data_IF_593155499805
#
_entry.id   IF_593155499805
#
_cell.length_a   1.000
_cell.length_b   1.000
_cell.length_c   1.000
_cell.angle_alpha   90.00
_cell.angle_beta   90.00
_cell.angle_gamma   90.00
#
_symmetry.space_group_name_H-M   'P 1'
#
loop_
_entity.id
_entity.type
_entity.pdbx_description
1 polymer ?
#
# COMPACT_ATOMS: atom_id res chain seq x y z
N UNK A 1 2.50 2.58 -22.67
CA UNK A 1 2.88 1.65 -23.74
C UNK A 1 4.23 0.74 -23.16
N UNK A 2 4.17 -0.53 -23.71
CA UNK A 2 5.60 -0.73 -24.18
C UNK A 2 6.49 -1.26 -24.88
N UNK A 3 7.53 -0.62 -25.21
CA UNK A 3 8.50 -0.73 -26.18
C UNK A 3 9.99 -1.44 -25.56
N UNK A 4 10.50 -2.21 -26.49
CA UNK A 4 11.68 -2.95 -26.50
C UNK A 4 11.53 -3.34 -25.09
N UNK A 5 10.55 -4.14 -24.61
CA UNK A 5 10.07 -4.60 -23.01
C UNK A 5 10.00 -3.73 -21.78
N UNK A 6 10.09 -2.22 -22.13
CA UNK A 6 10.31 -1.47 -21.16
C UNK A 6 8.86 -0.87 -21.81
N UNK A 7 8.42 0.40 -20.39
CA UNK A 7 7.69 0.92 -20.33
C UNK A 7 7.80 2.55 -21.05
N UNK A 8 6.64 2.66 -21.79
CA UNK A 8 6.90 4.08 -22.55
C UNK A 8 5.34 4.49 -22.26
N UNK A 9 5.74 6.20 -21.47
CA UNK A 9 4.53 6.76 -21.41
C UNK A 9 4.44 8.55 -22.18
N UNK A 10 3.78 8.49 -23.28
CA UNK A 10 3.64 9.60 -23.63
C UNK A 10 2.09 10.54 -23.14
N UNK A 11 2.59 11.31 -22.58
CA UNK A 11 0.97 12.04 -22.12
C UNK A 11 1.02 13.41 -22.77
N UNK A 12 0.00 13.84 -23.83
CA UNK A 12 0.15 15.02 -24.54
C UNK A 12 1.44 16.10 -24.77
N UNK A 13 2.37 15.15 -25.50
CA UNK A 13 3.52 15.54 -25.74
C UNK A 13 4.84 15.36 -24.89
N UNK A 14 4.53 15.29 -23.65
CA UNK A 14 5.41 14.71 -22.65
C UNK A 14 5.62 13.81 -22.40
N UNK A 15 7.16 13.49 -23.16
CA UNK A 15 7.51 11.60 -23.04
C UNK A 15 7.96 11.53 -21.17
N UNK A 16 7.34 10.25 -20.97
CA UNK A 16 8.54 9.82 -19.85
C UNK A 16 9.18 8.47 -20.11
N UNK A 17 10.18 8.15 -20.13
CA UNK A 17 10.77 7.50 -20.50
C UNK A 17 11.75 6.91 -19.30
N UNK A 18 12.12 7.19 -18.34
CA UNK A 18 12.18 6.79 -17.45
C UNK A 18 12.07 5.80 -16.60
N UNK A 19 13.48 4.84 -16.42
CA UNK A 19 13.42 3.69 -15.77
C UNK A 19 14.22 3.40 -14.54
N UNK A 20 13.68 2.37 -13.60
CA UNK A 20 13.97 2.10 -12.60
C UNK A 20 15.56 1.65 -12.03
N UNK A 21 15.91 1.28 -12.88
CA UNK A 21 17.69 0.86 -13.58
C UNK A 21 18.69 2.20 -13.55
N UNK A 22 18.16 3.07 -13.54
CA UNK A 22 18.81 4.87 -13.34
C UNK A 22 18.66 5.64 -12.22
N UNK A 23 18.48 4.17 -11.13
CA UNK A 23 18.23 4.40 -9.56
C UNK A 23 19.54 3.76 -9.17
N UNK A 24 20.21 4.17 -7.74
CA UNK A 24 21.34 3.53 -7.20
C UNK A 24 20.79 1.72 -6.73
N UNK A 25 21.71 1.05 -6.69
CA UNK A 25 21.36 -0.35 -6.47
C UNK A 25 20.57 -0.19 -5.15
N UNK A 26 21.01 0.21 -4.22
CA UNK A 26 20.53 0.54 -3.03
C UNK A 26 18.71 0.38 -2.96
N UNK A 27 18.76 1.77 -3.76
CA UNK A 27 17.08 1.88 -4.35
C UNK A 27 16.50 0.94 -4.84
N UNK A 28 16.96 0.31 -6.20
CA UNK A 28 16.22 -1.15 -6.79
C UNK A 28 15.96 -1.87 -6.21
N UNK A 29 16.93 -2.25 -5.02
CA UNK A 29 17.09 -3.25 -4.26
C UNK A 29 15.62 -3.11 -3.31
N UNK A 30 15.52 -1.77 -2.39
CA UNK A 30 14.56 -1.24 -2.10
C UNK A 30 13.33 -1.72 -2.29
N UNK A 31 13.01 -1.18 -3.78
CA UNK A 31 11.95 -1.50 -4.78
C UNK A 31 11.05 -2.43 -4.76
N UNK A 32 12.55 -3.36 -5.11
CA UNK A 32 12.45 -4.81 -5.25
C UNK A 32 11.97 -5.33 -4.48
N UNK A 33 12.24 -5.12 -3.43
CA UNK A 33 12.01 -6.12 -1.87
C UNK A 33 10.36 -5.24 -1.67
N UNK A 34 9.56 -4.03 -1.47
CA UNK A 34 8.97 -3.55 -1.73
C UNK A 34 7.35 -4.55 -2.20
N UNK A 35 8.19 -4.18 -3.68
CA UNK A 35 7.25 -5.24 -4.63
C UNK A 35 7.16 -6.71 -4.16
N UNK A 36 8.13 -7.41 -4.04
CA UNK A 36 7.76 -8.61 -3.40
C UNK A 36 7.30 -8.78 -2.19
N UNK A 37 7.31 -8.17 -1.19
CA UNK A 37 7.03 -8.27 0.12
C UNK A 37 4.93 -8.02 -0.28
N UNK A 38 5.05 -6.93 -1.17
CA UNK A 38 3.53 -6.61 -0.68
C UNK A 38 2.81 -6.75 -2.13
N UNK A 39 3.21 -7.35 -3.31
CA UNK A 39 2.25 -7.78 -4.39
C UNK A 39 2.55 -9.13 -4.46
N UNK A 40 1.44 -9.76 -4.56
CA UNK A 40 0.83 -11.11 -4.94
C UNK A 40 0.34 -11.53 -6.17
N UNK A 41 0.20 -12.09 -7.22
CA UNK A 41 -0.40 -12.48 -8.22
C UNK A 41 -1.97 -12.87 -8.01
N UNK A 42 -2.98 -12.09 -8.53
CA UNK A 42 -4.44 -12.16 -8.02
C UNK A 42 -4.78 -12.63 -9.37
N UNK A 43 -5.84 -13.33 -9.44
CA UNK A 43 -7.16 -13.51 -10.59
C UNK A 43 -7.98 -12.52 -10.85
N UNK A 44 -8.17 -11.30 -10.15
CA UNK A 44 -9.22 -10.78 -9.66
C UNK A 44 -8.50 -9.65 -10.64
N UNK A 45 -9.21 -8.07 -11.51
CA UNK A 45 -7.82 -7.05 -11.36
C UNK A 45 -8.45 -6.12 -10.20
N UNK A 46 -7.17 -5.71 -9.72
CA UNK A 46 -7.02 -5.02 -8.51
C UNK A 46 -7.85 -3.86 -8.91
N UNK A 47 -9.24 -3.60 -8.10
CA UNK A 47 -9.86 -1.86 -8.12
C UNK A 47 -9.27 -0.91 -7.61
N UNK A 48 -9.53 0.35 -7.43
CA UNK A 48 -9.22 1.44 -6.65
C UNK A 48 -7.40 1.84 -6.78
N UNK A 49 -6.77 0.97 -7.20
CA UNK A 49 -5.04 0.55 -7.18
C UNK A 49 -4.45 0.95 -8.65
N UNK A 50 -3.69 1.91 -9.45
CA UNK A 50 -3.76 1.78 -10.58
C UNK A 50 -1.84 1.99 -10.10
N UNK A 51 -0.71 1.68 -11.17
CA UNK A 51 0.51 1.97 -11.12
C UNK A 51 0.78 3.16 -10.15
N UNK A 52 0.05 4.40 -10.56
CA UNK A 52 0.18 5.91 -9.86
C UNK A 52 -0.32 5.64 -8.63
N UNK A 53 -1.17 4.69 -8.61
CA UNK A 53 -1.76 4.72 -7.01
C UNK A 53 -0.85 4.05 -5.78
N UNK A 54 -0.04 2.76 -6.74
CA UNK A 54 0.69 2.03 -5.72
C UNK A 54 2.38 2.49 -5.51
N UNK A 55 2.39 3.58 -6.90
CA UNK A 55 3.47 4.42 -7.18
C UNK A 55 3.84 5.11 -5.18
N UNK A 56 2.53 5.78 -5.12
CA UNK A 56 2.38 6.45 -4.31
C UNK A 56 2.66 5.72 -2.74
N UNK A 57 1.87 4.75 -2.72
CA UNK A 57 2.04 3.32 -1.58
C UNK A 57 3.75 3.40 -1.38
N UNK A 58 4.37 3.04 -2.59
CA UNK A 58 5.65 2.81 -2.52
C UNK A 58 6.34 3.81 -1.71
N UNK A 59 6.22 5.38 -2.52
CA UNK A 59 7.09 6.42 -1.78
C UNK A 59 6.45 6.62 -0.70
N UNK A 60 5.13 6.29 0.02
CA UNK A 60 5.07 6.81 1.63
C UNK A 60 5.91 5.52 2.19
N UNK A 61 5.75 4.20 1.97
CA UNK A 61 6.92 3.42 2.61
C UNK A 61 7.97 3.13 2.49
N UNK A 62 8.78 3.97 1.63
CA UNK A 62 9.97 3.39 1.12
C UNK A 62 10.79 4.85 1.50
N UNK A 63 10.11 6.11 1.24
CA UNK A 63 10.77 7.31 1.22
C UNK A 63 11.43 7.75 -0.62
N UNK A 64 11.04 6.78 -1.35
CA UNK A 64 11.90 6.41 -2.61
C UNK A 64 10.68 7.45 -3.42
N UNK A 65 11.14 8.65 -4.00
CA UNK A 65 10.81 9.23 -5.20
C UNK A 65 10.54 8.53 -6.40
N UNK A 66 9.68 7.60 -7.29
CA UNK A 66 9.62 7.31 -8.35
C UNK A 66 8.57 7.87 -9.43
N UNK A 67 8.67 8.12 -10.50
CA UNK A 67 7.86 8.58 -11.48
C UNK A 67 6.82 7.11 -12.10
N UNK A 68 5.59 7.37 -12.66
CA UNK A 68 4.62 6.14 -12.98
C UNK A 68 5.74 5.51 -13.79
N UNK A 69 6.24 5.79 -14.35
CA UNK A 69 7.05 5.39 -15.52
C UNK A 69 8.08 3.96 -14.87
N UNK A 70 8.77 5.00 -14.32
CA UNK A 70 9.84 4.37 -13.29
C UNK A 70 9.08 3.05 -12.51
N UNK A 71 7.80 3.29 -11.76
CA UNK A 71 7.30 2.01 -10.92
C UNK A 71 6.52 1.02 -11.76
N UNK A 72 6.02 1.46 -12.98
CA UNK A 72 5.71 0.39 -14.06
C UNK A 72 7.00 -0.34 -14.57
N UNK A 73 7.98 0.05 -14.72
CA UNK A 73 9.59 -1.11 -14.71
C UNK A 73 9.70 -1.59 -13.91
N UNK A 74 9.74 -1.32 -12.86
CA UNK A 74 10.31 -2.05 -11.89
C UNK A 74 9.13 -3.68 -11.39
N UNK A 75 7.52 -3.37 -11.70
CA UNK A 75 6.54 -4.13 -12.17
C UNK A 75 6.78 -5.14 -12.82
N UNK A 76 7.04 -4.76 -14.04
CA UNK A 76 7.77 -5.26 -14.92
C UNK A 76 9.23 -6.40 -14.71
N UNK A 77 10.08 -5.59 -14.32
CA UNK A 77 10.89 -6.71 -13.75
C UNK A 77 10.95 -7.68 -12.98
N UNK A 78 9.94 -7.44 -11.88
CA UNK A 78 9.14 -7.96 -10.96
C UNK A 78 8.31 -9.02 -11.34
N UNK A 79 7.93 -9.16 -12.78
CA UNK A 79 6.96 -9.95 -13.76
C UNK A 79 6.22 -10.17 -13.82
N UNK A 80 5.12 -8.40 -13.01
CA UNK A 80 3.99 -8.03 -13.09
C UNK A 80 3.29 -7.75 -14.86
N UNK A 81 2.64 -8.30 -15.20
CA UNK A 81 2.06 -7.62 -16.45
C UNK A 81 1.03 -6.91 -16.16
N UNK A 82 0.61 -5.33 -16.66
CA UNK A 82 -0.26 -4.64 -17.31
C UNK A 82 -1.53 -4.91 -17.91
N UNK A 83 -2.64 -5.18 -17.38
CA UNK A 83 -3.77 -5.35 -17.99
C UNK A 83 -4.00 -4.91 -19.70
N UNK A 84 -3.37 -3.46 -19.62
CA UNK A 84 -3.72 -3.25 -20.77
C UNK A 84 -2.63 -2.30 -20.57
N UNK A 85 -1.36 -2.47 -21.78
CA UNK A 85 -0.07 -1.78 -21.63
C UNK A 85 -0.10 -0.08 -22.16
N UNK A 86 -1.28 0.15 -22.64
CA UNK A 86 -1.72 1.33 -23.54
C UNK A 86 -2.41 2.10 -22.59
N UNK A 87 -2.68 1.88 -21.26
CA UNK A 87 -3.31 3.09 -20.36
C UNK A 87 -2.11 3.89 -20.00
N UNK A 88 -2.63 4.77 -19.77
CA UNK A 88 -1.46 6.38 -18.95
C UNK A 88 -0.95 5.34 -17.18
N UNK A 89 -2.22 4.66 -16.52
CA UNK A 89 -2.20 4.25 -15.42
C UNK A 89 -3.11 2.70 -15.86
N UNK A 90 -1.80 1.91 -15.30
CA UNK A 90 -1.97 0.67 -15.59
C UNK A 90 -2.80 -0.36 -14.29
N UNK A 91 -3.31 -0.49 -14.46
CA UNK A 91 -4.26 -1.78 -13.97
C UNK A 91 -3.48 -3.32 -13.91
N UNK A 92 -3.68 -3.72 -13.05
CA UNK A 92 -2.85 -5.40 -12.91
C UNK A 92 -3.90 -6.26 -12.02
N UNK A 93 -3.35 -7.19 -12.61
CA UNK A 93 -3.79 -8.65 -11.82
C UNK A 93 -3.43 -9.25 -10.96
N UNK A 94 -3.45 -8.70 -9.37
CA UNK A 94 -2.66 -8.62 -8.08
C UNK A 94 -3.47 -8.18 -7.25
N UNK A 95 -3.68 -8.71 -5.80
CA UNK A 95 -3.25 -8.77 -4.77
C UNK A 95 -2.40 -7.79 -4.06
N UNK A 96 -2.87 -7.25 -3.29
CA UNK A 96 -2.28 -6.07 -2.30
C UNK A 96 -1.84 -6.43 -0.75
N UNK A 97 -1.04 -7.12 -0.25
CA UNK A 97 -0.57 -7.68 1.32
C UNK A 97 0.31 -7.40 1.83
N UNK A 98 -0.26 -6.73 2.55
CA UNK A 98 0.86 -6.13 3.78
C UNK A 98 1.09 -6.86 4.70
N UNK A 99 2.56 -7.06 5.27
CA UNK A 99 2.89 -8.36 6.43
C UNK A 99 2.92 -7.27 7.43
N UNK A 100 2.10 -7.18 8.46
CA UNK A 100 2.05 -6.44 9.77
C UNK A 100 2.82 -6.87 10.69
N UNK A 101 3.70 -7.75 10.64
CA UNK A 101 4.96 -8.73 11.16
C UNK A 101 5.94 -7.28 11.62
N UNK A 102 6.08 -6.83 10.31
CA UNK A 102 7.42 -5.23 10.01
C UNK A 102 6.52 -3.91 10.55
N UNK A 103 5.80 -4.07 11.06
CA UNK A 103 5.14 -3.00 11.71
C UNK A 103 5.64 -2.19 12.74
N UNK A 104 6.46 -1.58 12.79
CA UNK A 104 6.86 -0.62 13.84
C UNK A 104 5.96 -0.49 15.30
N UNK A 105 4.79 -0.21 14.94
CA UNK A 105 3.97 0.09 15.91
C UNK A 105 3.56 -0.71 17.28
N UNK A 106 3.79 -0.62 18.19
CA UNK A 106 3.40 -1.45 19.55
C UNK A 106 1.48 -1.39 19.28
N UNK A 107 0.88 -0.78 19.22
CA UNK A 107 -0.39 -0.42 18.71
C UNK A 107 -0.88 -1.98 18.11
N UNK A 108 -0.12 -1.52 16.49
CA UNK A 108 -0.56 -2.86 16.23
C UNK A 108 -0.37 -4.47 16.55
N UNK A 109 0.51 -4.84 16.72
CA UNK A 109 0.88 -5.94 18.07
C UNK A 109 0.21 -6.06 19.10
N UNK A 110 -0.42 -4.76 20.31
CA UNK A 110 -1.75 -5.33 21.27
C UNK A 110 -3.16 -5.50 20.36
N UNK A 111 -3.21 -5.13 19.51
CA UNK A 111 -4.69 -5.32 19.23
C UNK A 111 -4.97 -6.26 18.22
N UNK A 112 -3.50 -6.82 17.86
CA UNK A 112 -3.91 -8.44 17.38
C UNK A 112 -4.34 -9.28 18.44
N UNK A 113 -4.31 -9.09 19.61
CA UNK A 113 -5.31 -10.18 21.10
C UNK A 113 -6.68 -10.27 20.56
N UNK A 114 -7.32 -9.03 19.68
CA UNK A 114 -9.09 -8.54 19.32
C UNK A 114 -9.12 -9.65 17.91
N UNK A 115 -7.97 -9.95 17.26
CA UNK A 115 -8.03 -10.40 15.82
C UNK A 115 -9.25 -11.47 15.42
N UNK A 116 -9.79 -12.58 16.55
CA UNK A 116 -11.06 -13.31 16.57
C UNK A 116 -12.14 -13.13 17.45
N UNK A 117 -11.74 -11.91 17.65
CA UNK A 117 -13.13 -11.45 18.04
C UNK A 117 -14.63 -11.22 17.33
N UNK A 118 -15.54 -11.60 17.68
CA UNK A 118 -16.95 -10.97 17.33
C UNK A 118 -17.33 -9.92 17.81
N UNK A 119 -16.81 -8.94 17.92
CA UNK A 119 -17.17 -7.41 18.65
C UNK A 119 -16.53 -6.39 17.45
N UNK A 120 -17.35 -5.62 17.37
CA UNK A 120 -16.80 -4.18 16.21
C UNK A 120 -15.58 -3.72 16.40
N UNK A 121 -14.92 -4.25 17.71
CA UNK A 121 -13.40 -3.84 18.07
C UNK A 121 -12.77 -5.35 17.09
N UNK A 122 -13.11 -6.80 17.28
CA UNK A 122 -12.75 -7.50 16.13
C UNK A 122 -12.71 -7.30 15.04
N UNK A 123 -13.90 -6.98 14.52
CA UNK A 123 -14.53 -6.55 12.95
C UNK A 123 -13.33 -5.28 12.76
N UNK A 124 -13.24 -4.04 13.63
CA UNK A 124 -12.17 -3.13 12.85
C UNK A 124 -11.02 -3.79 12.95
N UNK A 125 -10.35 -4.58 13.95
CA UNK A 125 -8.78 -5.21 14.12
C UNK A 125 -8.70 -5.83 12.16
N UNK A 126 -9.88 -6.95 12.25
CA UNK A 126 -9.88 -7.41 10.78
C UNK A 126 -9.94 -6.68 9.71
N UNK A 127 -10.19 -5.89 9.89
CA UNK A 127 -10.58 -4.62 8.61
C UNK A 127 -9.44 -4.05 8.46
N UNK A 128 -8.76 -3.25 9.93
CA UNK A 128 -7.51 -3.03 9.91
C UNK A 128 -6.04 -3.32 9.11
N UNK A 129 -6.04 -4.53 9.52
CA UNK A 129 -5.18 -5.56 9.82
C UNK A 129 -5.36 -6.23 7.96
N UNK A 130 -6.32 -6.06 7.16
CA UNK A 130 -6.57 -6.16 5.88
C UNK A 130 -6.87 -4.66 4.84
N UNK A 131 -6.54 -3.90 5.80
CA UNK A 131 -6.70 -2.52 4.84
C UNK A 131 -5.06 -2.40 4.50
N UNK A 132 -4.80 -2.21 3.11
CA UNK A 132 -3.21 -2.33 2.49
C UNK A 132 -3.05 -0.53 3.05
N UNK A 133 -4.03 0.59 2.74
CA UNK A 133 -3.66 1.82 2.98
C UNK A 133 -3.93 2.32 4.33
N UNK A 134 -4.35 1.88 5.31
CA UNK A 134 -4.31 1.98 6.90
C UNK A 134 -2.92 2.95 7.18
N UNK A 135 -2.39 3.40 8.10
CA UNK A 135 -1.56 3.88 8.28
C UNK A 135 -0.91 3.10 9.36
N UNK A 136 1.04 2.68 9.03
CA UNK A 136 1.56 2.23 9.81
C UNK A 136 2.35 2.90 10.69
N UNK A 137 2.17 4.27 10.78
CA UNK A 137 2.63 4.75 11.91
C UNK A 137 1.50 5.07 12.75
N UNK A 138 1.21 4.41 13.50
CA UNK A 138 -0.17 4.16 14.50
C UNK A 138 0.25 5.00 15.50
N UNK A 139 0.04 6.20 15.35
CA UNK A 139 -0.33 7.56 16.12
C UNK A 139 -1.89 7.86 16.29
N UNK A 140 -2.41 7.87 17.28
CA UNK A 140 -3.54 7.76 17.36
C UNK A 140 -4.24 9.31 16.48
N UNK A 141 -3.74 10.14 16.28
CA UNK A 141 -4.20 11.55 15.17
C UNK A 141 -4.05 11.01 13.77
N UNK A 142 -2.90 10.34 13.59
CA UNK A 142 -2.75 10.05 11.86
C UNK A 142 -3.90 8.74 11.72
N UNK A 143 -4.02 7.77 12.78
CA UNK A 143 -5.40 6.92 12.54
C UNK A 143 -6.62 7.50 12.47
N UNK A 144 -6.84 8.76 13.11
CA UNK A 144 -8.17 9.10 13.34
C UNK A 144 -8.52 10.09 12.60
N UNK A 145 -7.41 11.20 11.75
CA UNK A 145 -7.63 11.37 10.44
C UNK A 145 -8.13 10.48 8.97
N UNK A 146 -7.23 9.63 9.33
CA UNK A 146 -7.63 8.67 8.10
C UNK A 146 -8.82 7.93 8.04
N UNK A 147 -9.43 7.62 9.23
CA UNK A 147 -10.97 6.96 9.51
C UNK A 147 -11.69 8.36 8.86
N UNK A 148 -11.21 8.99 8.97
CA UNK A 148 -12.19 10.47 8.96
C UNK A 148 -12.31 10.54 7.21
N UNK A 149 -10.91 10.72 6.67
CA UNK A 149 -11.03 10.78 5.31
C UNK A 149 -11.30 9.41 4.51
N UNK A 150 -11.59 8.36 4.90
CA UNK A 150 -12.19 7.35 4.26
C UNK A 150 -13.30 7.36 4.75
N UNK A 151 -14.23 8.39 5.21
CA UNK A 151 -15.40 8.52 5.80
C UNK A 151 -15.97 6.75 6.67
N UNK A 152 -15.00 6.42 7.22
CA UNK A 152 -15.48 5.20 8.10
C UNK A 152 -16.92 5.78 9.01
N UNK A 153 -17.51 4.37 9.13
CA UNK A 153 -18.82 4.51 9.97
C UNK A 153 -18.71 4.61 11.20
N UNK A 154 -19.80 5.20 12.56
CA UNK A 154 -19.29 5.57 13.58
C UNK A 154 -19.08 4.55 14.26
N UNK A 155 -19.53 3.30 14.08
CA UNK A 155 -19.35 2.29 14.84
C UNK A 155 -17.66 1.37 14.81
N UNK A 156 -17.06 1.94 13.52
CA UNK A 156 -16.11 1.65 13.45
C UNK A 156 -14.61 2.70 14.18
N UNK A 157 -15.28 4.03 14.21
CA UNK A 157 -14.13 5.23 15.02
C UNK A 157 -14.43 5.20 15.99
N UNK A 158 -15.71 4.57 16.68
CA UNK A 158 -15.95 3.72 18.35
C UNK A 158 -15.15 2.99 19.00
N UNK A 159 -15.13 1.99 17.95
CA UNK A 159 -14.55 0.79 18.20
C UNK A 159 -13.00 0.98 18.30
N UNK A 160 -12.09 1.80 17.34
CA UNK A 160 -10.87 2.58 17.56
C UNK A 160 -10.87 3.25 18.68
N UNK A 161 -11.76 4.05 18.81
CA UNK A 161 -11.37 4.61 20.08
C UNK A 161 -11.40 4.09 21.77
N UNK A 162 -12.20 3.04 21.23
CA UNK A 162 -12.15 1.90 22.59
C UNK A 162 -10.61 0.99 22.91
N UNK A 163 -10.34 0.64 21.38
CA UNK A 163 -8.60 0.10 21.66
C UNK A 163 -7.72 1.19 22.00
N UNK A 164 -7.63 2.27 21.30
CA UNK A 164 -7.11 2.95 22.01
C UNK A 164 -6.70 3.47 23.08
N UNK A 165 -8.07 3.54 24.14
CA UNK A 165 -8.09 4.04 25.13
C UNK A 165 -7.31 2.68 25.76
N UNK A 166 -8.02 1.40 26.37
CA UNK A 166 -7.27 0.44 26.60
C UNK A 166 -5.98 0.24 25.89
N UNK A 167 -5.23 0.35 25.18
CA UNK A 167 -3.80 0.32 24.46
C UNK A 167 -2.83 1.12 25.42
N UNK A 168 -3.23 2.54 25.94
CA UNK A 168 -3.08 3.90 26.31
C UNK A 168 -3.08 3.36 27.74
N UNK A 169 -4.05 2.86 28.68
CA UNK A 169 -3.95 2.55 29.78
C UNK A 169 -3.39 1.47 30.45
N UNK A 170 -3.02 0.54 29.26
CA UNK A 170 -2.43 -0.89 29.40
C UNK A 170 -0.49 -0.37 29.51
N UNK A 171 -0.24 1.10 29.03
CA UNK A 171 1.15 1.32 28.89
C UNK A 171 1.50 2.41 29.33
N UNK A 172 0.97 3.00 30.52
CA UNK A 172 1.24 3.87 31.17
C UNK A 172 1.73 3.03 32.40
#
# INVERSE_FOLDING_TARGET
MIKNGRPYTNENGFVDEALITEHSDEEIAAVDGWIRKNVRTGKKILHGHTSYGMKHMLEHDTGIYLTNNEFKDAMLLAGYQPVNPKDLNWKYRIELTREINDNPSPFFHWVRKYEMDATPCGDFVRDMLHDFEFPILAEHDIIARYLGRIGACSGAVEAFEELWRDYAGETD
#
